data_IF_075430867300
#
_entry.id   IF_075430867300
#
_cell.length_a   1.000
_cell.length_b   1.000
_cell.length_c   1.000
_cell.angle_alpha   90.00
_cell.angle_beta   90.00
_cell.angle_gamma   90.00
#
_symmetry.space_group_name_H-M   'P 1'
#
loop_
_entity.id
_entity.type
_entity.pdbx_description
1 polymer ?
#
# COMPACT_ATOMS: atom_id res chain seq x y z
N UNK A 1 -13.21 -13.27 -4.02
CA UNK A 1 -12.28 -13.04 -5.26
C UNK A 1 -11.55 -11.85 -3.86
N UNK A 2 -10.41 -12.39 -3.82
CA UNK A 2 -9.36 -11.73 -2.82
C UNK A 2 -8.81 -9.78 -4.20
N UNK A 3 -9.15 -8.94 -3.05
CA UNK A 3 -8.66 -7.62 -4.16
C UNK A 3 -7.45 -6.97 -3.64
N UNK A 4 -6.39 -6.87 -4.45
CA UNK A 4 -4.84 -6.08 -4.25
C UNK A 4 -5.75 -4.91 -3.39
N UNK A 5 -6.37 -3.75 -4.09
CA UNK A 5 -6.60 -2.64 -3.45
C UNK A 5 -7.14 -2.87 -2.04
N UNK A 6 -8.12 -3.56 -1.28
CA UNK A 6 -8.57 -4.40 -0.13
C UNK A 6 -7.28 -4.63 0.94
N UNK A 7 -6.32 -5.54 -0.20
CA UNK A 7 -5.33 -5.91 1.42
C UNK A 7 -4.36 -4.54 1.01
N UNK A 8 -3.65 -3.62 0.22
CA UNK A 8 -3.34 -2.66 0.45
C UNK A 8 -3.92 -2.05 1.51
N UNK A 9 -5.36 -1.87 1.45
CA UNK A 9 -6.03 -0.80 2.46
C UNK A 9 -5.80 -1.45 3.83
N UNK A 10 -6.12 -2.10 4.31
CA UNK A 10 -5.61 -3.30 5.37
C UNK A 10 -4.68 -2.99 5.92
N UNK A 11 -3.54 -3.16 5.01
CA UNK A 11 -2.22 -2.91 5.16
C UNK A 11 -2.07 -1.57 6.17
N UNK A 12 -2.08 -0.29 5.40
CA UNK A 12 -1.85 0.77 5.52
C UNK A 12 -3.33 1.45 6.58
N UNK A 13 -3.69 0.76 6.88
CA UNK A 13 -4.94 0.87 8.48
C UNK A 13 -4.38 -0.14 9.27
N UNK A 14 -3.63 -0.92 9.21
CA UNK A 14 -2.89 -1.95 10.45
C UNK A 14 -1.20 -0.85 10.47
N UNK A 15 -0.59 -0.14 9.79
CA UNK A 15 0.60 0.17 10.19
C UNK A 15 1.69 1.18 9.14
N UNK A 16 2.30 1.34 9.18
CA UNK A 16 3.42 2.36 8.52
C UNK A 16 4.66 1.22 7.62
N UNK A 17 4.46 1.19 6.09
CA UNK A 17 4.98 0.38 5.77
C UNK A 17 5.40 0.81 4.28
N UNK A 18 7.12 0.32 4.05
CA UNK A 18 7.67 0.91 2.15
C UNK A 18 6.58 0.04 1.27
N UNK A 19 6.68 0.57 0.10
CA UNK A 19 6.23 0.02 -0.41
C UNK A 19 6.73 -1.43 -0.96
N UNK A 20 8.19 -1.62 -0.53
CA UNK A 20 8.61 -2.70 -0.55
C UNK A 20 8.35 -3.92 0.16
N UNK A 21 7.83 -3.69 1.78
CA UNK A 21 7.52 -4.21 2.68
C UNK A 21 5.93 -4.41 2.77
N UNK A 22 5.02 -3.54 1.73
CA UNK A 22 3.49 -4.09 1.39
C UNK A 22 3.85 -4.78 0.02
N UNK A 23 4.88 -5.14 -0.65
CA UNK A 23 4.97 -6.28 -2.10
C UNK A 23 5.04 -7.37 -1.40
N UNK A 24 6.08 -7.66 -0.22
CA UNK A 24 6.33 -8.52 0.05
C UNK A 24 5.10 -9.07 0.76
N UNK A 25 4.30 -8.21 1.92
CA UNK A 25 3.23 -9.22 2.64
C UNK A 25 2.01 -9.25 1.52
N UNK A 26 2.26 -8.79 0.34
CA UNK A 26 0.59 -9.23 -0.88
C UNK A 26 1.86 -10.37 -1.46
N UNK A 27 3.07 -10.33 -1.72
CA UNK A 27 3.42 -11.76 -2.46
C UNK A 27 2.89 -13.10 -1.43
N UNK A 28 3.52 -12.73 -0.15
CA UNK A 28 3.13 -14.21 1.17
C UNK A 28 1.64 -14.42 0.77
N UNK A 29 0.74 -13.40 0.54
CA UNK A 29 -0.78 -13.51 0.21
C UNK A 29 -1.24 -13.62 -1.33
N UNK A 30 -0.38 -14.48 -2.13
CA UNK A 30 -0.63 -14.95 -3.48
C UNK A 30 -1.07 -13.79 -4.35
N UNK A 31 -0.47 -12.20 -4.37
CA UNK A 31 -0.52 -11.43 -4.92
C UNK A 31 0.50 -11.29 -6.02
N UNK A 32 0.73 -10.83 -7.14
CA UNK A 32 2.25 -10.83 -8.04
C UNK A 32 1.85 -9.58 -8.36
N UNK A 33 2.15 -8.32 -7.63
CA UNK A 33 2.32 -6.95 -8.77
C UNK A 33 3.94 -6.55 -8.12
N UNK A 34 4.25 -5.79 -9.48
CA UNK A 34 5.84 -5.35 -9.47
C UNK A 34 5.86 -4.34 -8.67
N UNK A 35 6.85 -4.10 -7.64
CA UNK A 35 7.17 -2.84 -7.03
C UNK A 35 6.81 -1.53 -7.54
N UNK A 36 7.31 -1.24 -9.04
CA UNK A 36 7.03 -0.15 -9.60
C UNK A 36 5.36 0.42 -9.64
N UNK A 37 4.98 -1.17 -10.00
CA UNK A 37 3.26 -0.34 -10.58
C UNK A 37 2.56 -0.46 -8.99
N UNK A 38 2.74 -0.90 -7.59
CA UNK A 38 2.51 -0.92 -6.36
C UNK A 38 3.03 0.52 -5.72
N UNK A 39 4.25 1.07 -6.26
CA UNK A 39 4.73 2.26 -6.10
C UNK A 39 3.25 3.26 -6.74
N UNK A 40 3.38 3.20 -7.95
CA UNK A 40 2.49 4.06 -9.01
C UNK A 40 1.11 4.12 -8.24
N UNK A 41 0.36 3.46 -7.57
CA UNK A 41 -0.81 2.65 -7.01
C UNK A 41 -0.72 3.40 -5.53
N UNK A 42 0.48 3.69 -4.57
CA UNK A 42 0.71 3.99 -3.31
C UNK A 42 0.51 5.58 -3.92
N UNK A 43 1.09 6.37 -4.77
CA UNK A 43 1.05 7.78 -4.90
C UNK A 43 0.13 7.88 -5.53
N UNK A 44 -0.87 7.37 -6.26
CA UNK A 44 -2.38 7.58 -6.69
C UNK A 44 -3.24 7.82 -5.42
N UNK A 45 -3.41 6.85 -4.12
CA UNK A 45 -4.14 6.35 -2.84
C UNK A 45 -3.68 7.87 -2.26
N UNK A 46 -2.42 8.55 -2.09
CA UNK A 46 -1.87 9.69 -1.39
C UNK A 46 -2.78 10.90 -2.31
N UNK A 47 -2.17 10.59 -3.71
CA UNK A 47 -2.87 12.31 -4.71
C UNK A 47 -4.60 12.28 -4.29
N UNK A 48 -5.42 11.42 -4.08
CA UNK A 48 -6.65 11.11 -3.80
C UNK A 48 -7.37 11.05 -1.91
N UNK A 49 -6.23 11.34 -1.41
CA UNK A 49 -6.27 11.67 -0.29
C UNK A 49 -6.88 10.45 0.84
N UNK A 50 -6.55 9.47 0.18
CA UNK A 50 -6.76 8.31 0.91
C UNK A 50 -5.96 7.34 1.73
N UNK A 51 -4.74 7.66 1.43
CA UNK A 51 -3.20 7.34 1.73
C UNK A 51 -2.45 8.72 2.24
N UNK A 52 -1.40 8.43 3.17
CA UNK A 52 -0.63 9.30 3.83
C UNK A 52 0.92 8.97 3.11
N UNK A 53 1.81 9.37 2.78
CA UNK A 53 3.23 9.54 2.69
C UNK A 53 3.88 10.31 3.65
N UNK A 54 5.13 9.50 4.00
CA UNK A 54 6.18 10.02 4.96
C UNK A 54 7.34 10.40 4.60
N UNK A 55 8.38 10.89 5.34
CA UNK A 55 9.70 11.79 4.77
C UNK A 55 10.39 10.03 5.07
N UNK A 56 9.88 9.26 5.40
CA UNK A 56 10.82 7.91 5.58
C UNK A 56 10.30 7.22 4.40
N UNK A 57 9.78 7.44 3.14
CA UNK A 57 8.78 7.07 2.04
C UNK A 57 8.17 5.44 2.63
N UNK A 58 8.00 5.81 4.17
CA UNK A 58 6.39 4.78 4.00
C UNK A 58 4.97 5.30 4.12
N UNK A 59 4.21 4.70 3.49
CA UNK A 59 2.48 4.70 3.99
C UNK A 59 1.97 4.52 5.11
N UNK A 60 0.84 4.73 5.25
CA UNK A 60 0.02 4.85 6.39
C UNK A 60 -1.49 5.21 5.33
N UNK A 61 -2.46 4.84 6.36
CA UNK A 61 -4.31 5.44 6.09
C UNK A 61 -4.35 6.85 6.48
N UNK A 62 -5.17 7.43 5.32
CA UNK A 62 -5.69 8.28 6.04
C UNK A 62 -7.16 8.84 6.76
N UNK A 63 -7.75 7.12 6.29
CA UNK A 63 -9.08 7.25 6.89
C UNK A 63 -9.28 6.70 8.21
N UNK A 64 -9.60 7.55 8.71
CA UNK A 64 -9.95 7.23 10.30
C UNK A 64 -11.76 6.82 10.35
#
# INVERSE_FOLDING_TARGET
MKSIDLEISKLLDAGKYTPSEIQDLLEEQGFKISLKKLADHLDLLVAIGVAGKHSDDTFTSRLN
#
